data_IF_086580310270
#
_entry.id   IF_086580310270
#
_cell.length_a   1.000
_cell.length_b   1.000
_cell.length_c   1.000
_cell.angle_alpha   90.00
_cell.angle_beta   90.00
_cell.angle_gamma   90.00
#
_symmetry.space_group_name_H-M   'P 1'
#
loop_
_entity.id
_entity.type
_entity.pdbx_description
1 polymer ?
#
# COMPACT_ATOMS: atom_id res chain seq x y z
N UNK A 1 4.19 -20.13 6.10
CA UNK A 1 3.22 -19.72 7.18
C UNK A 1 1.94 -19.71 7.15
N UNK A 2 0.75 -20.02 8.26
CA UNK A 2 -0.41 -20.52 7.98
C UNK A 2 -1.03 -18.91 8.74
N UNK A 3 -2.19 -18.63 8.08
CA UNK A 3 -2.31 -17.54 8.55
C UNK A 3 -3.04 -17.59 10.15
N UNK A 4 -3.61 -18.46 10.26
CA UNK A 4 -3.86 -18.78 11.79
C UNK A 4 -2.48 -18.42 12.80
N UNK A 5 -1.48 -18.41 12.52
CA UNK A 5 -0.27 -18.27 13.27
C UNK A 5 -0.08 -16.52 13.47
N UNK A 6 -1.05 -15.85 12.74
CA UNK A 6 -1.00 -14.58 13.23
C UNK A 6 -2.07 -14.06 13.76
N UNK A 7 -3.33 -14.90 14.08
CA UNK A 7 -4.55 -14.69 14.11
C UNK A 7 -4.60 -13.65 15.62
N UNK A 8 -3.57 -13.55 16.61
CA UNK A 8 -3.70 -12.87 17.60
C UNK A 8 -3.18 -11.49 17.33
N UNK A 9 -2.41 -10.99 16.17
CA UNK A 9 -1.43 -9.65 15.80
C UNK A 9 -2.80 -9.35 15.09
N UNK A 10 -3.24 -9.70 14.97
CA UNK A 10 -4.57 -8.56 13.88
C UNK A 10 -6.12 -8.39 14.31
N UNK A 11 -6.71 -7.94 14.21
CA UNK A 11 -8.14 -7.41 14.76
C UNK A 11 -9.16 -8.69 14.26
N UNK A 12 -10.16 -8.99 15.07
CA UNK A 12 -10.56 -10.75 14.86
C UNK A 12 -11.77 -10.12 13.75
N UNK A 13 -12.17 -8.69 13.32
CA UNK A 13 -12.87 -8.67 12.56
C UNK A 13 -12.37 -9.26 11.03
N UNK A 14 -11.22 -8.32 11.19
CA UNK A 14 -10.24 -8.33 9.89
C UNK A 14 -9.89 -9.78 9.81
N UNK A 15 -9.06 -10.96 10.42
CA UNK A 15 -9.03 -11.96 10.13
C UNK A 15 -10.43 -12.88 9.64
N UNK A 16 -11.17 -12.65 10.30
CA UNK A 16 -12.38 -13.30 10.07
C UNK A 16 -13.21 -13.09 8.28
N UNK A 17 -12.72 -12.34 7.75
CA UNK A 17 -13.15 -11.96 6.64
C UNK A 17 -12.25 -12.84 5.53
N UNK A 18 -10.60 -12.39 5.86
CA UNK A 18 -9.49 -12.82 5.28
C UNK A 18 -9.41 -14.73 5.59
N UNK A 19 -10.07 -14.94 6.27
CA UNK A 19 -9.67 -16.54 6.30
C UNK A 19 -10.55 -17.19 5.84
N UNK A 20 -11.32 -16.68 4.82
CA UNK A 20 -12.46 -17.43 4.19
C UNK A 20 -11.59 -17.65 2.80
N UNK A 21 -10.56 -16.82 2.31
CA UNK A 21 -9.98 -16.95 0.80
C UNK A 21 -8.49 -17.54 0.82
N UNK A 22 -7.98 -17.07 2.10
CA UNK A 22 -6.83 -17.10 2.49
C UNK A 22 -6.07 -18.19 3.72
N UNK A 23 -5.64 -19.12 3.36
CA UNK A 23 -5.17 -20.24 4.47
C UNK A 23 -4.04 -20.15 5.07
N UNK A 24 -2.86 -19.64 4.05
CA UNK A 24 -1.34 -19.48 3.96
C UNK A 24 -1.08 -18.48 3.25
N UNK A 25 0.05 -17.48 4.11
CA UNK A 25 0.50 -16.37 3.44
C UNK A 25 1.68 -16.94 2.43
N UNK A 26 1.78 -16.06 1.43
CA UNK A 26 3.14 -16.24 0.21
C UNK A 26 4.25 -15.65 1.46
N UNK A 27 5.47 -16.21 0.41
CA UNK A 27 6.27 -15.80 0.88
C UNK A 27 6.95 -14.21 1.02
N UNK A 28 6.56 -13.25 0.67
CA UNK A 28 6.81 -11.95 0.50
C UNK A 28 5.76 -11.31 1.69
N UNK A 29 5.08 -11.78 2.07
CA UNK A 29 4.09 -11.44 2.83
C UNK A 29 4.57 -11.49 4.10
N UNK A 30 4.72 -12.89 4.54
CA UNK A 30 5.74 -13.83 5.70
C UNK A 30 6.47 -12.69 5.66
N UNK A 31 8.01 -12.23 4.64
CA UNK A 31 8.83 -11.92 5.25
C UNK A 31 8.52 -10.66 5.74
N UNK A 32 7.57 -9.54 4.77
CA UNK A 32 7.02 -8.37 5.69
C UNK A 32 6.61 -8.59 7.23
N UNK A 33 5.99 -9.51 7.56
CA UNK A 33 5.39 -9.63 8.90
C UNK A 33 6.83 -9.67 9.53
N UNK A 34 7.64 -10.35 9.37
CA UNK A 34 9.13 -10.73 9.76
C UNK A 34 9.71 -9.88 10.15
N UNK A 35 9.95 -8.50 8.97
CA UNK A 35 10.32 -7.30 9.39
C UNK A 35 9.84 -6.08 9.79
N UNK A 36 8.32 -6.89 10.99
CA UNK A 36 8.14 -5.54 11.36
C UNK A 36 6.70 -5.06 11.04
N UNK A 37 5.95 -5.50 10.17
CA UNK A 37 5.19 -5.12 9.20
C UNK A 37 4.05 -4.80 10.72
N UNK A 38 3.44 -5.79 11.68
CA UNK A 38 2.80 -5.71 12.61
C UNK A 38 2.92 -5.18 13.83
N UNK A 39 4.46 -4.55 13.73
CA UNK A 39 4.75 -3.97 15.11
C UNK A 39 5.34 -2.15 14.22
N UNK A 40 4.26 -2.02 13.44
CA UNK A 40 4.11 -0.48 12.62
C UNK A 40 5.84 -0.12 12.19
N UNK A 41 6.57 -0.91 11.65
CA UNK A 41 7.71 -0.69 11.10
C UNK A 41 7.50 -0.23 9.87
N UNK A 42 7.85 0.72 9.46
CA UNK A 42 7.43 1.23 7.86
C UNK A 42 8.57 0.33 6.62
N UNK A 43 7.86 0.02 5.63
CA UNK A 43 8.63 -0.97 5.06
C UNK A 43 8.53 -0.78 3.45
N UNK A 44 9.53 -1.10 2.84
CA UNK A 44 9.54 -1.35 1.55
C UNK A 44 9.55 -2.59 0.67
N UNK A 45 8.41 -3.42 0.07
CA UNK A 45 8.43 -4.34 -0.37
C UNK A 45 8.48 -4.20 -1.92
N UNK A 46 9.52 -5.26 -2.15
CA UNK A 46 9.99 -4.91 -3.95
C UNK A 46 9.73 -6.75 -4.26
N UNK A 47 8.45 -6.90 -4.68
CA UNK A 47 8.08 -8.18 -5.17
C UNK A 47 7.67 -7.90 -6.36
N UNK A 48 7.32 -9.19 -7.59
CA UNK A 48 6.89 -9.52 -8.74
C UNK A 48 5.07 -8.93 -8.37
N UNK A 49 4.29 -8.61 -9.55
CA UNK A 49 2.87 -8.58 -9.71
C UNK A 49 2.46 -9.71 -9.57
N UNK A 50 1.12 -9.98 -9.17
CA UNK A 50 0.75 -10.97 -8.83
C UNK A 50 1.17 -11.61 -7.02
N UNK A 51 2.22 -11.20 -6.43
CA UNK A 51 3.02 -11.85 -5.44
C UNK A 51 1.76 -11.97 -4.26
N UNK A 52 0.92 -10.75 -4.10
CA UNK A 52 -0.21 -10.70 -2.82
C UNK A 52 0.40 -9.61 -1.71
N UNK A 53 0.87 -7.93 -2.84
CA UNK A 53 1.16 -7.32 -2.02
C UNK A 53 0.21 -6.43 -1.65
N UNK A 54 -0.88 -6.26 -2.10
CA UNK A 54 -2.72 -6.09 -1.21
C UNK A 54 -2.61 -6.23 -0.47
N UNK A 55 -1.95 -7.47 0.10
CA UNK A 55 -2.65 -7.67 1.44
C UNK A 55 -1.69 -7.58 2.81
N UNK A 56 -0.45 -6.97 2.38
CA UNK A 56 0.56 -6.40 3.10
C UNK A 56 0.54 -5.08 3.34
N UNK A 57 -0.48 -4.58 2.35
CA UNK A 57 -1.22 -3.16 2.87
C UNK A 57 -2.54 -3.19 3.74
N UNK A 58 -3.36 -3.96 2.89
CA UNK A 58 -4.54 -4.13 4.02
C UNK A 58 -4.29 -4.66 5.28
N UNK A 59 -2.91 -5.71 5.75
CA UNK A 59 -2.57 -6.34 6.71
C UNK A 59 -2.29 -4.75 8.07
N UNK A 60 -1.60 -3.65 7.29
CA UNK A 60 -1.19 -2.62 7.88
C UNK A 60 -2.08 -1.36 8.13
N UNK A 61 -3.27 -0.91 6.89
CA UNK A 61 -4.21 -0.39 6.90
C UNK A 61 -5.18 -1.06 8.32
N UNK A 62 -6.02 -2.11 8.12
CA UNK A 62 -6.91 -2.37 8.87
C UNK A 62 -6.54 -2.83 10.31
N UNK A 63 -5.18 -3.67 10.44
CA UNK A 63 -4.82 -3.16 11.77
C UNK A 63 -4.93 -2.01 12.40
N UNK A 64 -4.20 -0.61 12.00
CA UNK A 64 -4.15 0.56 12.37
C UNK A 64 -5.71 0.97 12.53
N UNK A 65 -6.24 0.85 11.67
CA UNK A 65 -7.80 1.41 11.57
C UNK A 65 -8.29 0.79 13.07
N UNK A 66 -9.15 -0.49 12.90
CA UNK A 66 -9.96 -0.85 13.89
C UNK A 66 -8.72 -1.21 14.96
N UNK A 67 -7.73 -1.49 15.44
CA UNK A 67 -6.80 -0.80 16.49
C UNK A 67 -7.16 0.40 17.02
N UNK A 68 -8.04 1.60 16.33
CA UNK A 68 -7.54 2.98 16.46
C UNK A 68 -7.16 3.95 16.78
N UNK A 69 -5.61 3.71 15.80
CA UNK A 69 -4.59 4.43 15.60
C UNK A 69 -4.87 5.84 14.89
N UNK A 70 -5.78 5.26 14.11
CA UNK A 70 -5.98 6.35 12.69
C UNK A 70 -6.53 5.49 11.51
N UNK A 71 -6.38 7.37 10.43
CA UNK A 71 -6.52 6.84 9.14
C UNK A 71 -5.51 5.79 8.48
N UNK A 72 -6.06 5.31 7.50
CA UNK A 72 -5.30 4.99 6.35
C UNK A 72 -5.40 5.73 5.20
N UNK A 73 -4.11 6.06 4.53
CA UNK A 73 -4.25 6.47 3.07
C UNK A 73 -3.73 5.38 2.21
N UNK A 74 -4.44 5.12 0.94
CA UNK A 74 -4.10 4.13 -0.03
C UNK A 74 -3.43 5.14 -1.31
N UNK A 75 -2.46 5.02 -1.70
CA UNK A 75 -1.72 6.23 -3.22
C UNK A 75 -1.75 5.33 -3.65
N UNK A 76 -2.76 5.15 -5.35
CA UNK A 76 -2.31 5.02 -6.57
C UNK A 76 -1.73 5.93 -7.24
N UNK A 77 -1.23 5.09 -8.51
CA UNK A 77 -0.80 6.20 -9.66
C UNK A 77 -2.05 6.49 -10.43
N UNK A 78 -2.89 5.66 -10.33
CA UNK A 78 -3.91 6.31 -11.98
C UNK A 78 -5.24 6.11 -11.12
N UNK A 79 -6.09 7.34 -11.11
CA UNK A 79 -7.47 7.47 -11.05
C UNK A 79 -8.27 5.94 -11.44
N UNK A 80 -8.17 5.38 -12.47
CA UNK A 80 -8.71 4.03 -12.53
C UNK A 80 -8.62 2.90 -11.49
N UNK A 81 -7.27 2.69 -11.46
CA UNK A 81 -6.61 1.83 -10.21
C UNK A 81 -7.31 2.59 -9.18
N UNK A 82 -7.74 3.53 -8.84
CA UNK A 82 -7.97 3.96 -7.51
C UNK A 82 -9.69 3.57 -7.27
N UNK A 83 -10.43 3.84 -8.79
CA UNK A 83 -11.85 3.51 -8.50
C UNK A 83 -12.05 1.54 -8.25
N UNK A 84 -10.61 1.01 -8.79
CA UNK A 84 -10.67 -0.30 -8.77
C UNK A 84 -10.67 -0.72 -7.16
N UNK A 85 -9.63 -0.29 -6.26
CA UNK A 85 -9.41 -1.00 -5.15
C UNK A 85 -10.12 -0.21 -4.02
N UNK A 86 -11.05 1.24 -4.78
CA UNK A 86 -11.74 1.69 -3.56
C UNK A 86 -13.02 0.55 -3.55
N UNK A 87 -13.54 0.11 -4.86
CA UNK A 87 -14.31 -0.67 -5.19
C UNK A 87 -13.94 -2.15 -4.27
N UNK A 88 -13.08 -2.90 -4.09
CA UNK A 88 -12.77 -3.77 -3.95
C UNK A 88 -12.45 -3.50 -2.58
N UNK A 89 -11.88 -2.87 -1.75
CA UNK A 89 -12.16 -2.18 -0.04
C UNK A 89 -13.14 -1.94 0.36
N UNK A 90 -14.51 -0.97 -0.43
CA UNK A 90 -15.68 -0.90 0.34
C UNK A 90 -16.39 -2.61 0.06
N UNK A 91 -15.95 -3.21 -0.97
CA UNK A 91 -16.71 -4.59 -0.80
C UNK A 91 -16.58 -5.58 0.48
N UNK A 92 -15.00 -5.31 0.79
CA UNK A 92 -14.29 -6.34 1.16
C UNK A 92 -14.44 -6.14 3.07
N UNK A 93 -14.67 -4.95 2.98
CA UNK A 93 -14.12 -4.36 3.91
C UNK A 93 -15.26 -3.46 4.77
N UNK A 94 -16.66 -2.97 3.90
CA UNK A 94 -16.93 -1.71 4.07
C UNK A 94 -17.45 -1.88 5.86
N UNK A 95 -17.91 -3.02 6.41
CA UNK A 95 -18.66 -3.53 7.40
C UNK A 95 -17.79 -3.15 8.71
N UNK A 96 -16.49 -3.14 8.17
CA UNK A 96 -15.46 -2.51 9.35
C UNK A 96 -14.90 -1.65 9.35
N UNK A 97 -14.94 -0.94 8.30
CA UNK A 97 -14.19 0.37 7.72
C UNK A 97 -14.68 1.47 7.08
N UNK A 98 -14.64 2.50 7.09
CA UNK A 98 -15.12 3.49 6.31
C UNK A 98 -14.64 4.01 5.27
N UNK A 99 -14.81 3.19 3.93
CA UNK A 99 -13.84 3.76 2.82
C UNK A 99 -14.34 4.64 1.90
N UNK A 100 -13.67 5.57 1.39
CA UNK A 100 -13.88 6.68 0.81
C UNK A 100 -12.62 6.84 -0.45
N UNK A 101 -13.12 7.37 -1.74
CA UNK A 101 -12.32 7.68 -2.79
C UNK A 101 -12.09 9.20 -2.95
N UNK A 102 -11.15 9.17 -3.33
CA UNK A 102 -10.95 10.89 -3.64
C UNK A 102 -9.66 11.00 -4.85
N UNK A 103 -10.41 11.08 -5.88
CA UNK A 103 -9.79 11.31 -7.15
C UNK A 103 -10.27 12.64 -8.15
N UNK A 104 -11.24 13.19 -8.00
CA UNK A 104 -11.94 14.12 -8.46
C UNK A 104 -11.39 15.70 -8.77
N UNK A 105 -11.70 16.85 -7.87
CA UNK A 105 -12.08 18.12 -7.79
C UNK A 105 -9.74 18.51 -7.30
N UNK A 106 -8.69 18.50 -7.71
CA UNK A 106 -7.86 19.62 -6.93
C UNK A 106 -7.57 20.65 -6.45
N UNK A 107 -8.67 21.63 -6.50
CA UNK A 107 -9.32 22.66 -5.87
C UNK A 107 -10.47 22.19 -4.95
N UNK A 108 -10.30 21.52 -3.54
CA UNK A 108 -11.05 21.04 -2.79
C UNK A 108 -10.41 20.51 -1.68
N UNK A 109 -11.03 21.05 -0.61
CA UNK A 109 -10.67 20.58 0.86
C UNK A 109 -11.39 19.42 1.07
N UNK A 110 -12.15 18.59 0.61
CA UNK A 110 -12.81 17.45 1.01
C UNK A 110 -13.12 17.38 2.15
N UNK A 111 -13.69 17.96 3.27
CA UNK A 111 -13.91 17.92 4.88
C UNK A 111 -14.63 16.47 5.35
N UNK A 112 -15.82 15.68 4.34
CA UNK A 112 -15.82 15.43 4.61
C UNK A 112 -15.46 13.46 4.67
N UNK A 113 -14.20 13.80 4.24
CA UNK A 113 -13.28 12.61 4.48
C UNK A 113 -12.58 12.34 5.96
N UNK A 114 -13.17 13.61 6.26
CA UNK A 114 -12.48 13.47 8.39
C UNK A 114 -13.99 12.11 9.00
N UNK A 115 -14.63 11.90 8.16
CA UNK A 115 -15.71 11.12 8.42
C UNK A 115 -15.23 9.69 7.88
N UNK A 116 -14.57 9.30 7.42
CA UNK A 116 -13.61 8.03 6.37
C UNK A 116 -12.23 7.33 7.72
N UNK A 117 -12.21 6.14 7.20
CA UNK A 117 -11.43 5.29 8.26
C UNK A 117 -10.09 5.19 7.00
N UNK A 118 -10.59 5.24 5.86
CA UNK A 118 -9.82 4.74 4.72
C UNK A 118 -9.61 5.53 3.80
N UNK A 119 -9.14 6.26 2.96
CA UNK A 119 -9.51 7.10 2.10
C UNK A 119 -8.18 6.19 1.19
N UNK A 120 -8.98 6.13 -0.25
CA UNK A 120 -8.12 5.56 -2.28
C UNK A 120 -8.05 6.81 -2.46
N UNK A 121 -7.09 7.55 -3.07
CA UNK A 121 -6.52 8.68 -3.67
C UNK A 121 -5.52 8.32 -4.22
N UNK A 122 -5.27 9.38 -5.70
CA UNK A 122 -4.41 9.30 -6.64
C UNK A 122 -2.44 10.70 -5.78
N UNK A 123 -1.65 10.27 -6.06
CA UNK A 123 -0.52 11.36 -5.32
C UNK A 123 -1.12 12.67 -5.78
N UNK A 124 -1.58 13.09 -7.03
CA UNK A 124 -1.79 14.17 -7.10
C UNK A 124 -3.17 15.04 -6.34
N UNK A 125 -4.06 14.29 -5.99
CA UNK A 125 -5.41 14.63 -5.13
C UNK A 125 -5.05 14.57 -3.45
N UNK A 126 -3.69 13.81 -3.03
CA UNK A 126 -3.20 13.91 -1.52
C UNK A 126 -2.76 15.10 -1.57
N UNK A 127 -1.69 15.47 -2.70
CA UNK A 127 -1.28 16.71 -2.43
C UNK A 127 -1.60 18.22 -2.74
N UNK A 128 -2.59 17.94 -3.28
CA UNK A 128 -3.85 19.30 -3.07
C UNK A 128 -4.26 18.82 -1.86
N UNK A 129 -4.90 18.02 -0.68
CA UNK A 129 -5.35 18.48 0.48
C UNK A 129 -4.06 18.67 1.46
N UNK A 130 -2.74 18.64 1.56
CA UNK A 130 -2.04 18.97 1.86
C UNK A 130 -1.92 20.18 1.76
N UNK A 131 -2.33 20.92 0.79
CA UNK A 131 -1.96 22.27 0.41
C UNK A 131 -3.52 23.14 0.87
N UNK A 132 -4.48 22.24 1.25
CA UNK A 132 -5.78 22.70 1.60
C UNK A 132 -5.80 22.70 3.27
N UNK A 133 -4.56 22.17 3.79
CA UNK A 133 -4.46 22.24 5.35
C UNK A 133 -5.27 21.69 6.13
N UNK A 134 -5.93 20.54 5.46
CA UNK A 134 -7.46 19.31 5.56
C UNK A 134 -6.81 18.82 7.05
N UNK A 135 -7.77 19.32 8.37
CA UNK A 135 -7.42 18.79 9.65
C UNK A 135 -7.14 17.24 9.91
N UNK A 136 -8.18 16.68 8.81
CA UNK A 136 -7.58 14.99 9.47
C UNK A 136 -6.73 14.44 8.58
N UNK A 137 -5.86 15.30 8.09
CA UNK A 137 -4.94 14.32 8.12
C UNK A 137 -3.49 13.86 8.85
N UNK A 138 -3.82 15.28 9.91
CA UNK A 138 -2.94 14.74 11.46
C UNK A 138 -3.51 13.59 12.20
N UNK A 139 -4.67 13.08 11.79
CA UNK A 139 -5.42 11.64 12.08
C UNK A 139 -4.67 10.46 11.38
N UNK A 140 -4.03 10.40 10.48
CA UNK A 140 -3.25 9.72 9.29
C UNK A 140 -2.09 8.90 10.06
N UNK A 141 -2.54 7.63 10.70
CA UNK A 141 -1.40 6.43 11.09
C UNK A 141 -0.86 5.49 10.21
N UNK A 142 -1.75 5.24 8.82
CA UNK A 142 -0.78 4.39 7.86
C UNK A 142 -0.72 5.42 6.85
N UNK A 143 0.14 4.94 5.80
CA UNK A 143 0.40 5.72 4.64
C UNK A 143 0.94 4.57 3.72
N UNK A 144 -0.18 4.11 2.35
CA UNK A 144 -0.28 3.15 1.46
C UNK A 144 0.76 3.88 0.29
N UNK A 145 1.56 3.79 -0.46
CA UNK A 145 2.33 4.08 -1.36
C UNK A 145 2.35 2.99 -2.56
N UNK A 146 1.69 2.50 -3.36
CA UNK A 146 1.35 1.63 -4.78
C UNK A 146 1.67 1.82 -5.54
N UNK A 147 2.81 1.20 -6.32
CA UNK A 147 3.80 1.28 -7.32
C UNK A 147 4.62 2.55 -7.18
N UNK A 148 5.90 2.20 -6.37
CA UNK A 148 6.47 3.24 -5.57
C UNK A 148 7.68 3.75 -7.25
N UNK A 149 7.29 2.16 -7.62
CA UNK A 149 8.32 1.98 -8.88
C UNK A 149 8.14 3.32 -10.07
N UNK A 150 7.43 3.78 -9.89
CA UNK A 150 6.95 5.14 -10.85
C UNK A 150 7.49 6.50 -10.68
N UNK A 151 8.41 6.09 -9.25
CA UNK A 151 9.12 7.26 -8.88
C UNK A 151 10.01 7.60 -10.03
N UNK A 152 10.61 6.78 -10.78
CA UNK A 152 11.54 6.78 -11.80
C UNK A 152 10.99 7.25 -13.12
N UNK A 153 9.14 7.72 -12.86
CA UNK A 153 8.70 8.18 -14.12
C UNK A 153 9.24 9.87 -14.15
N UNK A 154 9.28 9.76 -15.54
CA UNK A 154 10.01 11.81 -15.90
C UNK A 154 8.89 12.67 -15.49
N UNK A 155 7.55 11.98 -15.86
CA UNK A 155 6.61 12.76 -15.37
C UNK A 155 5.97 13.34 -14.13
N UNK A 156 5.87 11.89 -13.68
CA UNK A 156 5.01 11.68 -11.91
C UNK A 156 5.83 11.43 -10.98
N UNK A 157 7.33 11.25 -11.11
CA UNK A 157 8.10 10.85 -10.54
C UNK A 157 8.52 12.05 -9.52
N UNK A 158 8.60 12.72 -10.05
CA UNK A 158 8.39 14.17 -8.37
C UNK A 158 7.27 14.52 -7.99
N UNK A 159 6.14 14.59 -8.67
CA UNK A 159 5.04 14.61 -7.59
C UNK A 159 5.21 13.80 -6.44
N UNK A 160 5.53 12.55 -7.01
CA UNK A 160 5.28 11.67 -6.30
C UNK A 160 6.45 11.47 -5.13
N UNK A 161 8.13 11.97 -4.73
CA UNK A 161 9.48 12.01 -4.29
C UNK A 161 8.96 13.35 -3.20
N UNK A 162 8.33 14.25 -3.99
CA UNK A 162 7.79 15.28 -3.05
C UNK A 162 6.90 15.10 -2.01
N UNK A 163 5.62 14.57 -2.45
CA UNK A 163 4.81 14.22 -1.57
C UNK A 163 5.27 13.30 -0.41
N UNK A 164 6.20 12.21 -0.28
CA UNK A 164 6.21 11.73 0.43
C UNK A 164 7.49 12.28 1.11
N UNK A 165 8.01 13.04 0.49
CA UNK A 165 8.91 13.93 1.55
C UNK A 165 7.96 14.45 2.56
N UNK A 166 7.00 15.43 2.38
CA UNK A 166 6.22 16.17 2.74
C UNK A 166 5.16 15.29 3.51
N UNK A 167 4.62 14.22 3.53
CA UNK A 167 4.04 13.26 4.14
C UNK A 167 4.96 12.76 5.51
N UNK A 168 6.17 12.34 4.94
CA UNK A 168 7.33 12.31 6.34
C UNK A 168 7.62 13.25 7.05
N UNK A 169 7.59 14.48 6.64
CA UNK A 169 7.87 15.49 7.98
C UNK A 169 6.66 15.79 8.29
N UNK A 170 5.31 15.55 7.76
CA UNK A 170 3.94 16.31 8.73
C UNK A 170 3.55 14.82 9.61
N UNK A 171 3.57 13.85 8.78
CA UNK A 171 3.04 12.40 9.35
C UNK A 171 4.46 11.76 10.40
N UNK A 172 4.56 12.05 11.08
CA UNK A 172 6.49 12.07 11.88
C UNK A 172 5.92 10.12 12.21
N UNK A 173 5.07 9.89 13.08
CA UNK A 173 4.14 8.72 13.60
C UNK A 173 3.35 7.42 12.87
N UNK A 174 3.43 7.96 11.88
CA UNK A 174 2.66 7.43 10.38
C UNK A 174 3.49 6.21 9.87
N UNK A 175 2.90 4.92 9.78
CA UNK A 175 3.48 3.94 9.33
C UNK A 175 3.50 4.03 7.74
N UNK A 176 4.88 4.16 6.95
CA UNK A 176 4.66 3.90 5.58
C UNK A 176 4.69 2.53 5.01
N UNK A 177 4.23 1.95 4.47
CA UNK A 177 4.18 1.11 2.80
C UNK A 177 4.40 1.11 1.61
N UNK A 178 5.46 0.91 1.47
CA UNK A 178 6.01 1.34 -0.40
C UNK A 178 5.77 0.00 -0.58
N UNK A 179 4.97 -0.24 -1.68
CA UNK A 179 4.70 -1.53 -2.60
C UNK A 179 5.42 -1.26 -3.95
N UNK A 180 6.17 -2.10 -4.43
CA UNK A 180 7.02 -2.09 -5.77
C UNK A 180 7.01 -3.19 -6.35
N UNK A 181 7.08 -2.84 -8.08
CA UNK A 181 7.89 -4.44 -8.71
C UNK A 181 9.28 -3.81 -8.55
N UNK A 182 10.12 -4.84 -9.03
CA UNK A 182 11.49 -5.12 -9.00
C UNK A 182 12.31 -3.89 -9.59
N UNK A 183 13.02 -3.22 -8.53
CA UNK A 183 13.87 -1.94 -9.10
C UNK A 183 15.07 -2.19 -8.20
N UNK A 184 16.18 -1.43 -9.77
CA UNK A 184 17.62 -1.70 -9.25
C UNK A 184 18.33 -1.42 -8.37
N UNK A 185 17.76 -0.26 -7.59
CA UNK A 185 18.42 0.31 -5.94
C UNK A 185 17.33 0.42 -4.69
N UNK A 186 17.20 -0.80 -4.47
CA UNK A 186 15.58 -1.18 -3.60
C UNK A 186 16.39 -1.26 -2.53
N UNK A 187 17.58 -0.70 -1.57
CA UNK A 187 18.37 -0.18 -0.47
C UNK A 187 18.17 0.85 -0.44
N UNK A 188 18.72 1.80 -0.95
CA UNK A 188 18.71 3.13 -1.07
C UNK A 188 17.44 3.92 -1.05
N UNK A 189 16.20 3.09 -1.82
CA UNK A 189 14.73 3.89 -1.75
C UNK A 189 14.75 3.57 -0.28
N UNK A 190 14.89 2.22 -0.09
CA UNK A 190 14.40 1.33 1.26
C UNK A 190 14.91 2.79 2.77
N UNK A 191 16.27 3.00 2.36
CA UNK A 191 16.89 3.84 3.38
C UNK A 191 16.62 5.50 3.38
N UNK A 192 16.25 5.84 2.09
CA UNK A 192 15.95 7.15 1.81
C UNK A 192 14.00 7.37 2.51
N UNK A 193 13.31 5.92 2.81
CA UNK A 193 12.20 6.26 2.99
C UNK A 193 12.68 6.05 5.11
N UNK A 194 13.61 5.55 5.29
CA UNK A 194 13.36 4.49 6.62
C UNK A 194 12.94 4.08 7.01
N UNK A 195 13.03 2.87 5.83
CA UNK A 195 12.00 1.35 5.94
C UNK A 195 12.67 0.19 5.96
N UNK A 196 11.94 -0.69 6.39
CA UNK A 196 13.01 -1.89 6.40
C UNK A 196 12.59 -2.47 4.82
N UNK A 197 13.48 -3.01 4.19
CA UNK A 197 13.66 -3.47 3.01
C UNK A 197 12.91 -5.04 3.04
N UNK A 198 12.30 -5.54 2.02
CA UNK A 198 12.07 -6.87 1.97
C UNK A 198 11.59 -6.90 0.20
N UNK A 199 12.23 -7.94 -0.18
CA UNK A 199 12.64 -8.30 -1.48
C UNK A 199 12.29 -9.56 -1.16
N UNK A 200 11.12 -10.11 -2.49
CA UNK A 200 11.07 -11.73 -3.14
C UNK A 200 10.62 -11.75 -4.19
N UNK A 201 11.34 -12.52 -4.77
CA UNK A 201 11.40 -12.88 -6.28
C UNK A 201 10.14 -14.09 -6.83
N UNK A 202 9.51 -14.72 -5.62
CA UNK A 202 8.62 -15.90 -5.85
C UNK A 202 7.61 -15.38 -6.77
N UNK A 203 6.54 -16.45 -7.62
CA UNK A 203 5.79 -15.95 -8.07
C UNK A 203 4.79 -17.09 -8.09
N UNK A 204 3.30 -17.32 -7.89
CA UNK A 204 2.60 -18.11 -7.70
C UNK A 204 2.58 -19.06 -9.21
N UNK A 205 2.64 -18.45 -10.14
CA UNK A 205 2.85 -19.40 -11.48
C UNK A 205 4.54 -18.95 -12.12
N UNK A 206 4.86 -20.32 -12.63
CA UNK A 206 6.45 -19.85 -12.80
C UNK A 206 5.90 -19.49 -14.69
N UNK A 207 7.37 -18.13 -14.60
CA UNK A 207 7.12 -17.79 -15.77
C UNK A 207 8.55 -18.07 -16.90
N UNK A 208 8.24 -18.54 -17.31
CA UNK A 208 8.84 -19.17 -18.55
C UNK A 208 9.00 -18.16 -19.83
N UNK A 209 10.47 -17.63 -19.82
CA UNK A 209 10.55 -16.49 -20.88
C UNK A 209 11.27 -16.66 -21.98
N UNK A 210 11.08 -16.70 -23.27
CA UNK A 210 11.78 -17.27 -24.29
C UNK A 210 12.38 -16.35 -25.53
N UNK A 211 13.30 -16.55 -26.34
CA UNK A 211 13.59 -15.56 -27.93
C UNK A 211 12.68 -16.17 -28.56
N UNK A 212 11.65 -16.18 -29.46
CA UNK A 212 11.16 -16.85 -30.96
C UNK A 212 11.92 -16.17 -31.74
N UNK A 213 12.79 -17.03 -32.60
CA UNK A 213 13.62 -16.56 -34.11
C UNK A 213 13.34 -17.38 -35.24
N UNK A 214 12.81 -17.03 -36.26
CA UNK A 214 12.87 -18.32 -37.53
C UNK A 214 12.31 -19.97 -37.19
N UNK A 215 11.26 -19.82 -36.55
CA UNK A 215 10.46 -20.93 -35.71
C UNK A 215 11.08 -21.31 -34.78
N UNK A 216 11.86 -20.86 -33.74
CA UNK A 216 12.56 -21.62 -32.50
C UNK A 216 12.45 -21.05 -31.89
N UNK A 217 12.55 -21.65 -30.36
CA UNK A 217 11.86 -20.84 -28.97
C UNK A 217 13.09 -20.99 -28.45
N UNK A 218 13.78 -20.07 -28.49
CA UNK A 218 14.52 -20.33 -27.07
C UNK A 218 14.70 -19.88 -25.81
N UNK A 219 14.76 -20.99 -24.82
CA UNK A 219 13.79 -20.70 -23.61
C UNK A 219 15.14 -20.14 -22.56
#
# INVERSE_FOLDING_TARGET
>A
MQLKEIKDKIPKEFYNIIKEEIKELRPAQVKAIKNGLLERKSLLVCTPTASGKTLIAELAALKSIIGGRGKAIYIVPLKALANEKYKDFKKRYGDIAKVALSIGDLDSADPYLAEYDMIVCTAEKLDSLIRHHTPWLGLVATVIVDEIHLMNDVERGPTLEILITILRQLLKNAQIIALSATIGNPKELAEWLNANLVIDNWRPVELHKGIYFNGEIEF
#
